data_IF_591930945013
#
_entry.id   IF_591930945013
#
_cell.length_a   1.000
_cell.length_b   1.000
_cell.length_c   1.000
_cell.angle_alpha   90.00
_cell.angle_beta   90.00
_cell.angle_gamma   90.00
#
_symmetry.space_group_name_H-M   'P 1'
#
loop_
_entity.id
_entity.type
_entity.pdbx_description
1 polymer ?
#
# COMPACT_ATOMS: atom_id res chain seq x y z
N UNK A 1 4.23 -19.88 -2.42
CA UNK A 1 4.33 -19.64 -1.39
C UNK A 1 3.56 -18.68 -0.77
N UNK A 2 3.13 -19.17 0.72
CA UNK A 2 1.92 -18.27 1.68
C UNK A 2 2.05 -17.14 1.48
N UNK A 3 1.47 -15.66 1.62
CA UNK A 3 1.56 -14.46 1.28
C UNK A 3 1.83 -13.91 2.89
N UNK A 4 3.37 -13.73 3.14
CA UNK A 4 4.02 -13.38 4.55
C UNK A 4 2.92 -12.73 5.83
N UNK A 5 3.13 -12.98 6.62
CA UNK A 5 2.08 -11.50 7.41
C UNK A 5 2.91 -10.11 7.27
N UNK A 6 1.85 -8.93 7.18
CA UNK A 6 2.07 -8.08 7.54
C UNK A 6 2.79 -7.58 8.62
N UNK A 7 3.83 -6.58 9.02
CA UNK A 7 4.34 -6.22 9.97
C UNK A 7 3.73 -5.98 11.04
N UNK A 8 4.18 -5.85 12.31
CA UNK A 8 3.64 -6.25 13.72
C UNK A 8 2.98 -4.37 13.84
N UNK A 9 3.37 -3.35 12.80
CA UNK A 9 3.46 -1.92 13.48
C UNK A 9 3.08 -1.44 12.20
N UNK A 10 1.50 -2.16 12.21
CA UNK A 10 0.19 -1.77 10.82
C UNK A 10 -0.90 -2.19 10.89
N UNK A 11 -1.82 -1.31 10.77
CA UNK A 11 -3.66 -1.80 10.56
C UNK A 11 -4.13 -1.46 9.23
N UNK A 12 -5.06 -2.52 8.69
CA UNK A 12 -5.76 -2.61 7.88
C UNK A 12 -6.72 -1.13 7.90
N UNK A 13 -6.73 -0.25 7.08
CA UNK A 13 -7.38 1.18 7.31
C UNK A 13 -8.73 0.77 5.84
N UNK A 14 -9.32 1.40 6.01
CA UNK A 14 -10.84 1.44 5.21
C UNK A 14 -10.53 2.23 3.91
N UNK A 15 -9.37 3.49 4.19
CA UNK A 15 -9.53 4.44 3.11
C UNK A 15 -8.08 5.08 3.42
N UNK A 16 -7.53 5.41 2.38
CA UNK A 16 -5.67 5.14 2.22
C UNK A 16 -5.96 6.92 1.79
N UNK A 17 -5.00 7.88 2.71
CA UNK A 17 -4.95 9.49 1.93
C UNK A 17 -4.10 9.78 1.85
N UNK A 18 -3.41 10.62 0.59
CA UNK A 18 -2.09 11.25 0.18
C UNK A 18 -1.60 11.80 1.69
N UNK A 19 -0.30 11.49 1.79
CA UNK A 19 1.00 11.47 2.48
C UNK A 19 0.60 10.81 3.64
N UNK A 20 -0.26 9.20 4.02
CA UNK A 20 -0.44 8.38 4.73
C UNK A 20 1.53 7.54 4.38
N UNK A 21 1.55 6.94 5.58
CA UNK A 21 3.22 6.25 5.74
C UNK A 21 2.11 4.85 5.85
N UNK A 22 2.34 4.08 4.44
CA UNK A 22 1.98 2.61 4.59
C UNK A 22 3.06 1.46 4.03
N UNK A 23 2.57 0.47 4.57
CA UNK A 23 3.21 -1.03 4.10
C UNK A 23 2.41 -1.15 2.81
N UNK A 24 3.35 -1.62 1.60
CA UNK A 24 2.62 -2.46 0.60
C UNK A 24 3.02 -3.60 0.68
N UNK A 25 2.43 -4.96 0.05
CA UNK A 25 3.11 -6.00 -0.60
C UNK A 25 3.02 -6.11 -1.67
N UNK A 26 4.38 -6.53 -2.20
CA UNK A 26 5.03 -6.89 -3.52
C UNK A 26 5.87 -7.42 -3.82
N UNK A 27 6.09 -8.24 -4.86
CA UNK A 27 6.92 -9.12 -5.22
C UNK A 27 7.34 -10.41 -3.81
N UNK A 28 6.54 -10.09 -2.84
CA UNK A 28 6.52 -11.37 -1.99
C UNK A 28 7.18 -11.08 -0.41
N UNK A 29 7.70 -9.27 -0.47
CA UNK A 29 7.40 -8.79 0.58
C UNK A 29 6.62 -7.87 0.90
N UNK A 30 6.51 -6.95 2.23
CA UNK A 30 6.27 -5.85 2.26
C UNK A 30 7.65 -4.61 2.36
N UNK A 31 7.19 -4.15 1.98
CA UNK A 31 7.81 -2.51 1.98
C UNK A 31 7.08 -1.33 2.25
N UNK A 32 7.83 -0.51 3.05
CA UNK A 32 7.44 0.93 3.39
C UNK A 32 7.09 1.74 2.01
N UNK A 33 6.54 2.33 2.27
CA UNK A 33 5.83 4.06 1.11
C UNK A 33 4.81 5.38 1.51
N UNK A 34 4.59 5.84 0.37
CA UNK A 34 3.89 7.01 1.07
C UNK A 34 2.38 6.88 -0.24
N UNK A 35 1.44 6.68 0.50
CA UNK A 35 0.26 6.80 -0.33
C UNK A 35 0.28 8.55 -1.52
N UNK A 36 0.52 8.48 -2.11
CA UNK A 36 0.06 9.32 -3.10
C UNK A 36 -1.35 9.94 -3.16
N UNK A 37 -2.16 9.18 -3.80
CA UNK A 37 -4.08 9.10 -4.16
C UNK A 37 -4.46 8.12 -4.10
N UNK A 38 -5.61 8.12 -4.43
CA UNK A 38 -6.73 6.95 -4.94
C UNK A 38 -6.19 7.04 -6.55
N UNK A 39 -5.66 5.43 -7.23
CA UNK A 39 -5.35 5.71 -8.40
C UNK A 39 -6.09 4.35 -8.84
N UNK A 40 -6.83 4.67 -9.72
CA UNK A 40 -7.56 3.49 -10.71
C UNK A 40 -9.49 3.92 -10.68
N UNK A 41 -10.17 3.51 -11.83
CA UNK A 41 -11.58 4.21 -12.33
C UNK A 41 -12.27 3.53 -11.64
N UNK A 42 -13.49 3.70 -11.22
CA UNK A 42 -14.70 3.64 -10.14
C UNK A 42 -15.37 2.31 -10.57
N UNK A 43 -14.94 0.97 -10.83
CA UNK A 43 -15.10 -0.80 -11.45
C UNK A 43 -14.67 -1.55 -10.92
N UNK A 44 -13.48 -1.70 -10.74
CA UNK A 44 -12.26 -2.79 -9.91
C UNK A 44 -11.80 -2.35 -9.05
N UNK A 45 -11.57 -2.96 -7.64
CA UNK A 45 -11.60 -2.69 -6.48
C UNK A 45 -10.78 -1.45 -6.42
N UNK A 46 -10.34 -0.89 -5.06
CA UNK A 46 -9.61 0.56 -4.85
C UNK A 46 -8.35 -0.07 -5.05
N UNK A 47 -7.78 1.31 -5.92
CA UNK A 47 -6.27 1.12 -5.77
C UNK A 47 -5.57 2.18 -5.89
N UNK A 48 -4.19 2.53 -5.19
CA UNK A 48 -3.66 3.35 -4.36
C UNK A 48 -2.09 3.71 -5.51
N UNK A 49 -1.76 5.09 -5.56
CA UNK A 49 -0.77 4.91 -6.09
C UNK A 49 -0.04 5.01 -4.79
N UNK A 50 1.63 4.39 -4.53
CA UNK A 50 2.06 4.40 -3.68
C UNK A 50 3.29 4.64 -4.24
N UNK A 51 4.29 5.64 -3.57
CA UNK A 51 5.56 5.81 -3.88
C UNK A 51 6.46 5.12 -2.77
N UNK A 52 7.42 3.95 -3.26
CA UNK A 52 8.51 3.30 -2.61
C UNK A 52 9.44 4.17 -2.37
N UNK A 53 9.45 4.33 -0.51
CA UNK A 53 10.54 5.18 0.36
C UNK A 53 11.66 4.98 -0.38
N UNK A 54 12.51 3.64 -0.50
CA UNK A 54 13.55 3.39 -0.91
C UNK A 54 14.25 3.64 -2.11
N UNK A 55 13.38 3.44 -3.19
CA UNK A 55 13.23 4.05 -4.73
C UNK A 55 12.50 5.13 -5.23
N UNK A 56 11.53 5.97 -4.73
CA UNK A 56 10.92 7.51 -5.32
C UNK A 56 9.88 6.45 -6.24
N UNK A 57 9.68 5.29 -6.35
CA UNK A 57 9.25 4.98 -7.97
C UNK A 57 7.25 4.45 -7.39
N UNK A 58 7.10 5.25 -8.14
CA UNK A 58 5.37 4.80 -8.15
C UNK A 58 4.89 3.67 -8.42
N UNK A 59 3.98 3.35 -7.41
CA UNK A 59 3.16 1.48 -8.28
C UNK A 59 1.66 2.33 -7.74
N UNK A 60 1.23 1.60 -7.89
CA UNK A 60 -0.67 1.09 -7.95
C UNK A 60 -0.47 -0.11 -7.26
N UNK A 61 -1.15 0.01 -6.06
CA UNK A 61 -1.39 -1.09 -5.61
C UNK A 61 -3.01 -1.26 -4.77
N UNK A 62 -3.73 -2.50 -4.98
CA UNK A 62 -4.63 -2.80 -4.52
C UNK A 62 -4.88 -2.62 -3.09
N UNK A 63 -5.73 -2.20 -2.22
CA UNK A 63 -6.46 -1.72 -0.95
C UNK A 63 -5.61 -2.99 -0.35
N UNK A 64 -6.06 -4.03 -0.72
CA UNK A 64 -6.06 -5.32 0.37
C UNK A 64 -4.46 -5.62 0.05
N UNK A 65 -3.62 -4.96 -0.70
CA UNK A 65 -2.10 -4.87 -0.30
C UNK A 65 -1.50 -3.74 -0.17
N UNK A 66 -2.29 -3.46 0.70
CA UNK A 66 -1.75 -2.22 1.82
C UNK A 66 -2.55 -2.10 3.03
N UNK A 67 -1.29 -1.75 3.90
CA UNK A 67 -1.49 -1.55 5.38
C UNK A 67 -1.31 -0.72 5.60
N UNK A 68 -1.96 0.56 6.78
CA UNK A 68 -1.57 1.61 7.22
C UNK A 68 -0.35 1.44 8.35
N UNK A 69 0.98 1.98 8.24
CA UNK A 69 1.82 2.35 9.58
C UNK A 69 1.24 3.16 10.38
N UNK A 70 1.53 2.53 11.80
CA UNK A 70 0.86 3.47 12.93
C UNK A 70 1.94 4.29 13.69
#
# INVERSE_FOLDING_TARGET
MPRPDPPDDCEEASDYKAGDAVYYFRSGKWRAGIIKGKGGSSDESPRYSVTDDAKGDERLVGEGDIRKKN
#
